data_IF_653042472107
#
_entry.id   IF_653042472107
#
_cell.length_a   1.000
_cell.length_b   1.000
_cell.length_c   1.000
_cell.angle_alpha   90.00
_cell.angle_beta   90.00
_cell.angle_gamma   90.00
#
_symmetry.space_group_name_H-M   'P 1'
#
loop_
_entity.id
_entity.type
_entity.pdbx_description
1 polymer ?
#
# COMPACT_ATOMS: atom_id res chain seq x y z
N UNK A 1 -8.08 -17.75 -17.39
CA UNK A 1 -8.14 -18.03 -16.02
C UNK A 1 -7.31 -17.71 -15.75
N UNK A 2 -7.73 -16.21 -14.61
CA UNK A 2 -6.39 -15.57 -14.18
C UNK A 2 -6.17 -16.36 -12.31
N UNK A 3 -5.12 -17.06 -12.41
CA UNK A 3 -4.27 -17.66 -11.21
C UNK A 3 -4.39 -16.47 -10.22
N UNK A 4 -5.78 -15.49 -9.66
CA UNK A 4 -5.36 -14.90 -8.98
C UNK A 4 -5.08 -16.20 -7.58
N UNK A 5 -4.25 -15.58 -6.86
CA UNK A 5 -3.72 -16.58 -5.46
C UNK A 5 -4.97 -16.44 -4.42
N UNK A 6 -5.42 -17.80 -3.91
CA UNK A 6 -6.54 -18.21 -3.46
C UNK A 6 -6.40 -17.13 -2.00
N UNK A 7 -4.84 -17.08 -1.67
CA UNK A 7 -4.84 -16.03 -0.16
C UNK A 7 -4.48 -14.77 -0.80
N UNK A 8 -4.53 -13.36 0.61
CA UNK A 8 -4.36 -12.25 0.44
C UNK A 8 -2.73 -12.47 0.37
N UNK A 9 -2.75 -11.49 -0.42
CA UNK A 9 -0.90 -10.89 -0.30
C UNK A 9 -0.88 -9.40 1.08
N UNK A 10 0.03 -9.99 1.98
CA UNK A 10 0.24 -8.78 2.75
C UNK A 10 1.20 -8.00 2.75
N UNK A 11 1.57 -6.49 2.56
CA UNK A 11 3.18 -6.06 2.65
C UNK A 11 2.74 -4.94 4.39
N UNK A 12 4.22 -4.93 4.50
CA UNK A 12 4.82 -3.70 5.55
C UNK A 12 5.28 -2.35 4.98
N UNK A 13 4.64 -1.38 6.05
CA UNK A 13 4.89 0.01 5.14
C UNK A 13 5.67 0.49 6.56
N UNK A 14 7.18 0.94 6.10
CA UNK A 14 8.05 1.75 6.88
C UNK A 14 7.85 3.50 6.20
N UNK A 15 8.10 4.34 6.97
CA UNK A 15 8.35 5.88 6.54
C UNK A 15 9.49 6.19 6.39
N UNK A 16 9.96 6.70 5.37
CA UNK A 16 11.10 8.08 5.82
C UNK A 16 11.52 8.57 6.56
N UNK A 17 10.26 8.92 7.45
CA UNK A 17 10.74 10.03 8.48
C UNK A 17 8.79 10.14 9.50
N UNK A 18 9.23 9.87 10.39
CA UNK A 18 8.30 10.12 11.50
C UNK A 18 7.62 11.58 11.78
N UNK A 19 6.45 11.62 11.94
CA UNK A 19 6.18 13.21 12.29
C UNK A 19 5.60 13.00 13.87
N UNK A 20 4.57 14.28 14.16
CA UNK A 20 4.74 14.28 15.58
C UNK A 20 3.01 13.38 15.89
N UNK A 21 2.21 13.13 14.65
CA UNK A 21 1.19 12.36 14.33
C UNK A 21 1.68 10.82 14.79
N UNK A 22 2.90 10.22 13.94
CA UNK A 22 3.11 8.80 14.14
C UNK A 22 2.41 8.36 15.54
N UNK A 23 1.67 7.22 15.20
CA UNK A 23 1.11 6.72 16.53
C UNK A 23 2.21 6.06 17.67
N UNK A 24 1.80 6.35 18.83
CA UNK A 24 2.82 6.21 20.18
C UNK A 24 3.22 4.62 20.21
N UNK A 25 1.84 3.80 19.61
CA UNK A 25 1.68 2.51 20.15
C UNK A 25 2.72 1.80 18.93
N UNK A 26 2.89 1.97 17.70
CA UNK A 26 3.92 1.85 16.89
C UNK A 26 5.40 2.16 16.89
N UNK A 27 5.54 3.68 17.48
CA UNK A 27 6.84 3.35 18.67
C UNK A 27 7.59 3.02 19.35
N UNK A 28 6.07 2.50 20.84
CA UNK A 28 6.57 1.60 21.34
C UNK A 28 6.79 -0.21 21.01
N UNK A 29 6.09 -0.07 19.78
CA UNK A 29 6.15 -1.60 19.02
C UNK A 29 7.40 -1.64 18.30
N UNK A 30 7.87 -0.67 17.67
CA UNK A 30 8.95 -0.68 16.56
C UNK A 30 10.67 0.00 17.87
N UNK A 31 10.06 0.12 18.88
CA UNK A 31 11.13 0.99 19.67
C UNK A 31 11.53 2.69 19.06
N UNK A 32 11.42 3.40 20.20
CA UNK A 32 11.36 4.77 19.97
C UNK A 32 12.94 5.32 19.05
N UNK A 33 13.49 4.44 19.27
CA UNK A 33 15.39 4.91 18.89
C UNK A 33 15.24 4.24 17.27
N UNK A 34 14.69 3.20 17.06
CA UNK A 34 14.60 2.07 16.00
C UNK A 34 13.99 3.03 14.55
N UNK A 35 12.80 3.73 15.15
CA UNK A 35 11.91 4.47 13.95
C UNK A 35 12.03 5.77 13.77
N UNK A 36 13.64 6.26 14.72
CA UNK A 36 13.92 7.12 14.44
C UNK A 36 14.84 7.59 13.12
N UNK A 37 15.92 5.96 12.91
CA UNK A 37 16.52 6.04 11.95
C UNK A 37 15.84 5.07 11.08
N UNK A 38 15.53 5.39 9.75
CA UNK A 38 15.09 4.88 8.80
C UNK A 38 15.56 3.73 8.21
N UNK A 39 16.61 3.55 8.12
CA UNK A 39 17.37 2.36 7.65
C UNK A 39 17.65 0.96 8.52
N UNK A 40 17.88 1.58 9.85
CA UNK A 40 17.89 0.80 10.75
C UNK A 40 16.42 0.01 10.69
N UNK A 41 15.20 0.97 10.68
CA UNK A 41 13.79 0.63 11.11
C UNK A 41 13.46 0.06 9.71
N UNK A 42 13.91 0.05 8.75
CA UNK A 42 13.48 -0.98 7.42
C UNK A 42 14.20 -1.97 7.27
N UNK A 43 15.26 -1.94 7.49
CA UNK A 43 15.98 -3.60 7.97
C UNK A 43 15.21 -4.45 9.02
N UNK A 44 15.03 -3.88 9.69
CA UNK A 44 14.08 -4.85 11.21
C UNK A 44 12.91 -5.00 10.48
N UNK A 45 12.02 -4.22 9.98
CA UNK A 45 10.89 -4.07 9.17
C UNK A 45 11.05 -5.24 8.04
N UNK A 46 12.43 -5.57 7.25
CA UNK A 46 12.38 -6.66 6.49
C UNK A 46 12.39 -7.96 7.05
N UNK A 47 12.92 -8.01 8.27
CA UNK A 47 13.14 -9.40 8.87
C UNK A 47 11.72 -9.34 9.87
N UNK A 48 11.06 -8.95 10.46
CA UNK A 48 9.64 -9.00 10.79
C UNK A 48 8.50 -9.22 10.22
N UNK A 49 9.06 -8.27 8.35
CA UNK A 49 7.80 -9.00 7.11
C UNK A 49 7.96 -10.51 6.77
N UNK A 50 9.52 -10.95 7.06
CA UNK A 50 9.83 -12.24 6.34
C UNK A 50 9.05 -13.15 7.77
N UNK A 51 9.25 -13.06 9.11
CA UNK A 51 8.70 -13.52 10.50
C UNK A 51 7.05 -13.82 10.31
N UNK A 52 6.30 -12.63 9.63
CA UNK A 52 5.09 -12.91 9.90
C UNK A 52 4.29 -13.38 8.64
N UNK A 53 5.24 -13.55 7.86
CA UNK A 53 4.83 -13.95 6.34
C UNK A 53 4.23 -12.81 5.37
N UNK A 54 4.46 -11.87 4.99
CA UNK A 54 4.08 -10.84 4.51
C UNK A 54 5.22 -10.95 3.33
N UNK A 55 5.37 -10.42 2.23
CA UNK A 55 5.24 -10.85 0.54
C UNK A 55 5.86 -9.45 0.48
N UNK A 56 5.41 -8.12 0.40
CA UNK A 56 5.78 -6.92 0.32
C UNK A 56 7.06 -6.20 1.73
N UNK A 57 8.02 -5.42 1.54
CA UNK A 57 7.96 -4.28 2.22
C UNK A 57 8.23 -2.83 1.02
N UNK A 58 6.83 -1.52 1.90
CA UNK A 58 7.13 -0.65 1.55
C UNK A 58 7.94 0.13 2.04
N UNK A 59 8.25 1.33 1.43
CA UNK A 59 9.36 2.40 1.56
C UNK A 59 8.49 3.14 1.64
N UNK A 60 7.94 3.86 2.58
CA UNK A 60 6.96 5.74 1.68
C UNK A 60 8.24 6.72 2.20
N UNK A 61 8.32 7.09 0.81
CA UNK A 61 9.32 8.64 1.32
C UNK A 61 8.28 9.88 1.08
N UNK A 62 7.96 9.93 2.58
CA UNK A 62 7.04 11.44 3.12
C UNK A 62 8.01 12.10 3.12
N UNK A 63 8.23 13.00 2.30
CA UNK A 63 9.00 14.05 1.79
C UNK A 63 7.65 15.07 2.00
N UNK A 64 8.01 16.61 2.64
CA UNK A 64 7.05 18.03 2.25
C UNK A 64 7.02 18.49 0.57
N UNK A 65 8.76 18.77 0.45
CA UNK A 65 9.14 19.59 -0.34
C UNK A 65 10.23 18.90 -1.29
N UNK A 66 10.41 19.64 -2.86
CA UNK A 66 11.45 18.46 -3.85
C UNK A 66 12.79 18.95 -3.41
N UNK A 67 13.23 20.23 -2.39
CA UNK A 67 14.62 20.57 -1.96
C UNK A 67 15.16 19.05 -1.05
N UNK A 68 14.06 18.29 -0.62
CA UNK A 68 14.38 17.08 -0.12
C UNK A 68 14.78 15.50 -0.72
N UNK A 69 14.74 15.91 -1.84
CA UNK A 69 14.66 14.78 -3.35
C UNK A 69 16.09 14.41 -3.15
N UNK A 70 16.87 15.13 -3.12
CA UNK A 70 18.45 14.52 -2.92
C UNK A 70 18.96 14.02 -1.88
N UNK A 71 18.45 14.47 -0.53
CA UNK A 71 18.80 13.47 0.47
C UNK A 71 17.71 12.37 0.76
N UNK A 72 16.56 11.95 0.03
CA UNK A 72 15.90 10.80 0.21
C UNK A 72 16.43 9.91 -0.81
N UNK A 73 16.96 10.20 -2.16
CA UNK A 73 17.79 9.34 -2.62
C UNK A 73 18.95 8.28 -2.35
N UNK A 74 19.44 9.11 -1.83
CA UNK A 74 20.47 8.11 -0.91
C UNK A 74 19.80 7.35 0.00
N UNK A 75 18.92 7.49 0.89
CA UNK A 75 18.80 6.23 2.02
C UNK A 75 17.55 5.41 0.96
N UNK A 76 16.89 5.67 -0.52
CA UNK A 76 16.28 4.71 -1.29
C UNK A 76 17.04 3.96 -1.86
N UNK A 77 18.25 4.35 -2.28
CA UNK A 77 19.13 3.17 -3.11
C UNK A 77 19.76 2.07 -1.63
N UNK A 78 20.10 2.48 -0.46
CA UNK A 78 20.07 1.89 0.72
C UNK A 78 19.06 1.08 0.82
N UNK A 79 17.73 1.28 0.76
CA UNK A 79 16.92 0.63 1.35
C UNK A 79 16.33 -0.29 0.39
N UNK A 80 16.58 -0.19 -1.13
CA UNK A 80 16.36 -0.85 -1.86
C UNK A 80 17.53 -1.98 -2.02
N UNK A 81 19.06 -1.94 -1.77
CA UNK A 81 19.71 -2.59 -1.31
C UNK A 81 19.18 -3.88 -0.54
N UNK A 82 19.12 -3.21 0.94
CA UNK A 82 18.85 -4.17 2.05
C UNK A 82 17.80 -5.18 1.54
N UNK A 83 16.06 -4.50 1.03
CA UNK A 83 15.42 -5.35 0.53
C UNK A 83 15.74 -6.34 -0.47
N UNK A 84 16.98 -6.05 -1.62
CA UNK A 84 17.12 -7.78 -2.29
C UNK A 84 17.63 -8.28 -1.60
N UNK A 85 18.29 -7.91 -0.39
CA UNK A 85 18.83 -9.86 0.69
C UNK A 85 17.75 -10.67 1.18
N UNK A 86 16.25 -9.90 1.02
CA UNK A 86 15.76 -10.69 1.50
C UNK A 86 14.50 -11.49 0.31
N UNK A 87 13.68 -12.05 0.84
CA UNK A 87 13.01 -12.64 -0.28
C UNK A 87 11.19 -11.94 -0.26
N UNK A 88 11.76 -10.68 -0.43
CA UNK A 88 10.66 -9.56 -0.35
C UNK A 88 10.58 -8.93 -1.77
N UNK A 89 9.18 -8.90 -2.00
CA UNK A 89 8.95 -7.38 -2.86
C UNK A 89 9.09 -5.94 -2.51
N UNK A 90 10.01 -5.24 -3.15
CA UNK A 90 10.01 -3.99 -2.56
C UNK A 90 9.08 -2.97 -3.63
N UNK A 91 8.42 -2.14 -2.38
CA UNK A 91 7.54 -1.19 -3.05
C UNK A 91 8.11 0.34 -2.65
N UNK A 92 8.43 1.14 -3.44
CA UNK A 92 8.51 2.52 -3.54
C UNK A 92 7.39 3.68 -3.73
N UNK A 93 6.95 4.21 -2.56
CA UNK A 93 5.73 4.94 -2.18
C UNK A 93 6.25 6.50 -2.06
N UNK A 94 6.10 7.22 -2.65
CA UNK A 94 5.85 8.67 -2.82
C UNK A 94 4.92 9.02 -1.79
N UNK A 95 5.18 10.87 -1.58
CA UNK A 95 4.58 11.42 -1.04
C UNK A 95 2.88 11.20 -0.54
N UNK A 96 2.31 10.60 -2.04
CA UNK A 96 0.97 11.09 -2.10
C UNK A 96 0.35 12.11 -2.47
N UNK A 97 1.15 13.14 -2.84
CA UNK A 97 0.74 14.62 -3.09
C UNK A 97 1.24 14.23 -4.74
N UNK A 98 0.30 14.63 -5.97
CA UNK A 98 0.12 14.32 -7.18
C UNK A 98 1.54 14.90 -7.93
N UNK A 99 1.63 16.42 -7.59
CA UNK A 99 3.00 17.07 -7.73
C UNK A 99 4.30 16.89 -7.48
N UNK A 100 4.45 17.03 -6.50
CA UNK A 100 5.26 16.29 -5.40
C UNK A 100 5.84 14.79 -6.04
N UNK A 101 5.12 13.97 -6.37
CA UNK A 101 5.57 12.33 -6.65
C UNK A 101 5.91 12.81 -7.99
N UNK A 102 5.36 13.31 -9.63
CA UNK A 102 5.57 13.56 -9.99
C UNK A 102 7.43 14.20 -10.57
N UNK A 103 7.66 14.96 -9.60
CA UNK A 103 9.11 15.15 -9.40
C UNK A 103 9.71 14.61 -8.85
N UNK A 104 9.50 13.62 -7.53
CA UNK A 104 9.86 12.49 -7.07
C UNK A 104 10.17 11.55 -7.57
N UNK A 105 8.98 10.55 -8.00
CA UNK A 105 9.38 8.93 -8.69
C UNK A 105 10.30 8.88 -9.42
N UNK A 106 10.34 9.53 -10.71
CA UNK A 106 10.87 9.71 -11.28
C UNK A 106 12.11 9.65 -11.01
N UNK A 107 12.67 10.56 -10.15
CA UNK A 107 14.50 10.45 -9.54
C UNK A 107 14.61 9.61 -8.58
N UNK A 108 13.93 8.92 -8.52
CA UNK A 108 13.83 7.79 -7.37
C UNK A 108 14.00 6.23 -8.04
N UNK A 109 13.27 6.27 -8.96
CA UNK A 109 12.54 4.63 -9.73
C UNK A 109 13.98 4.27 -10.55
N UNK A 110 14.80 5.06 -11.17
CA UNK A 110 16.16 4.74 -11.31
C UNK A 110 17.24 4.11 -10.44
N UNK A 111 17.15 4.11 -9.13
CA UNK A 111 17.96 3.90 -8.16
C UNK A 111 17.46 2.27 -7.33
N UNK A 112 16.29 1.77 -7.72
CA UNK A 112 16.18 0.45 -7.93
C UNK A 112 16.58 -0.35 -8.17
N UNK A 113 17.10 -1.83 -7.23
CA UNK A 113 17.65 -2.56 -7.85
C UNK A 113 17.47 -4.11 -8.06
N UNK A 114 15.92 -4.02 -8.23
CA UNK A 114 15.16 -5.30 -8.78
C UNK A 114 14.06 -4.30 -9.33
N UNK A 115 12.95 -4.99 -9.97
CA UNK A 115 11.45 -5.00 -10.94
C UNK A 115 11.11 -4.80 -9.13
N UNK A 116 10.05 -3.71 -9.04
CA UNK A 116 9.74 -3.51 -8.00
C UNK A 116 8.45 -2.47 -8.24
N UNK A 117 7.50 -2.39 -6.91
CA UNK A 117 6.03 -1.85 -7.35
C UNK A 117 6.45 -0.30 -7.00
N UNK A 118 5.70 0.48 -7.81
CA UNK A 118 5.67 2.00 -7.64
C UNK A 118 4.34 2.76 -7.52
N UNK A 119 4.17 3.19 -5.88
CA UNK A 119 3.10 4.15 -5.54
C UNK A 119 3.45 5.37 -5.12
N UNK A 120 2.32 6.06 -4.85
CA UNK A 120 0.77 6.23 -5.98
C UNK A 120 0.85 7.05 -7.37
N UNK A 121 0.32 6.28 -8.66
CA UNK A 121 0.24 6.82 -9.70
C UNK A 121 -0.85 7.34 -9.60
N UNK A 122 -1.53 8.38 -10.52
CA UNK A 122 -2.61 8.84 -10.48
C UNK A 122 -2.61 9.54 -11.87
N UNK A 123 -3.66 10.48 -11.81
CA UNK A 123 -4.44 10.91 -13.25
C UNK A 123 -3.62 12.09 -13.68
N UNK A 124 -3.09 12.86 -12.62
CA UNK A 124 -2.22 13.89 -12.69
C UNK A 124 -0.69 14.06 -13.19
N UNK A 125 -0.50 12.74 -12.79
CA UNK A 125 1.03 12.15 -13.03
C UNK A 125 2.07 10.98 -13.38
N UNK A 126 0.55 10.55 -14.17
CA UNK A 126 0.93 8.83 -14.55
C UNK A 126 2.34 9.27 -15.90
N UNK A 127 1.86 9.94 -16.96
CA UNK A 127 2.68 10.75 -17.78
C UNK A 127 4.49 10.78 -17.38
N UNK A 128 4.78 11.07 -15.93
CA UNK A 128 5.79 11.25 -15.95
C UNK A 128 6.54 10.10 -14.99
N UNK A 129 5.67 9.59 -14.49
CA UNK A 129 5.74 8.15 -13.83
C UNK A 129 5.99 6.46 -14.54
N UNK A 130 4.59 6.82 -15.15
CA UNK A 130 4.73 5.70 -15.87
C UNK A 130 5.62 5.06 -17.13
N UNK A 131 6.09 5.82 -18.20
CA UNK A 131 7.02 6.01 -18.80
C UNK A 131 8.62 5.11 -18.15
N UNK A 132 8.72 5.97 -17.20
CA UNK A 132 10.14 5.22 -16.63
C UNK A 132 10.13 4.01 -15.53
N UNK A 133 9.06 3.79 -14.99
CA UNK A 133 8.66 2.83 -14.53
C UNK A 133 8.52 1.60 -15.22
N UNK A 134 8.32 1.43 -16.35
CA UNK A 134 7.86 0.80 -17.24
C UNK A 134 9.19 0.14 -18.24
N UNK A 135 10.16 1.12 -18.35
CA UNK A 135 11.50 0.63 -18.59
C UNK A 135 12.25 -0.09 -17.83
N UNK A 136 11.77 0.06 -16.35
CA UNK A 136 12.84 -1.01 -15.09
C UNK A 136 11.97 -1.94 -15.14
N UNK A 137 10.94 -2.28 -15.79
CA UNK A 137 10.47 -3.71 -15.29
C UNK A 137 9.59 -3.42 -14.32
N UNK A 138 8.72 -2.45 -14.10
CA UNK A 138 8.56 -2.14 -12.79
C UNK A 138 6.29 -2.31 -12.57
N UNK A 139 6.24 -2.63 -11.58
CA UNK A 139 4.46 -2.85 -11.23
C UNK A 139 4.21 -1.06 -10.79
N UNK A 140 2.92 -0.89 -11.29
CA UNK A 140 2.48 0.69 -10.72
C UNK A 140 1.16 0.46 -10.41
N UNK A 141 1.32 0.99 -8.45
CA UNK A 141 -0.11 1.19 -8.37
C UNK A 141 -1.00 2.16 -8.68
N UNK A 142 -2.07 2.12 -9.36
CA UNK A 142 -2.71 3.32 -10.50
C UNK A 142 -3.99 3.46 -9.09
N UNK A 143 -3.71 4.86 -8.27
CA UNK A 143 -4.39 5.62 -7.36
C UNK A 143 -5.51 6.42 -7.86
N UNK A 144 -7.43 6.35 -7.73
CA UNK A 144 -8.38 6.56 -8.22
C UNK A 144 -9.18 6.84 -7.16
N UNK A 145 -9.41 7.84 -6.63
CA UNK A 145 -10.87 8.40 -5.46
C UNK A 145 -11.90 7.81 -6.09
N UNK A 146 -12.24 6.53 -5.47
CA UNK A 146 -13.63 5.56 -5.19
C UNK A 146 -14.71 6.03 -6.55
N UNK A 147 -13.71 6.39 -8.03
CA UNK A 147 -14.29 6.22 -9.56
C UNK A 147 -14.29 5.20 -10.29
N UNK A 148 -14.73 3.72 -10.22
CA UNK A 148 -14.53 3.25 -11.74
C UNK A 148 -14.58 3.39 -12.35
N UNK A 149 -14.82 4.39 -13.18
CA UNK A 149 -14.35 5.17 -14.68
C UNK A 149 -13.20 5.80 -14.66
N UNK A 150 -12.49 6.43 -13.95
CA UNK A 150 -11.60 6.60 -13.43
C UNK A 150 -10.57 5.93 -13.69
N UNK A 151 -10.96 5.28 -12.71
CA UNK A 151 -9.75 3.85 -12.57
C UNK A 151 -9.47 2.92 -14.39
N UNK A 152 -10.32 2.65 -14.88
CA UNK A 152 -10.20 2.28 -16.09
C UNK A 152 -9.94 3.02 -17.13
N UNK A 153 -9.84 4.42 -17.05
CA UNK A 153 -9.17 5.58 -17.85
C UNK A 153 -7.86 5.13 -17.46
N UNK A 154 -7.56 5.61 -16.18
CA UNK A 154 -5.93 5.69 -16.12
C UNK A 154 -5.23 4.35 -16.37
N UNK A 155 -5.85 2.93 -16.28
CA UNK A 155 -5.29 1.47 -16.57
C UNK A 155 -4.95 1.80 -18.09
N UNK A 156 -6.50 2.30 -18.78
CA UNK A 156 -5.57 2.70 -20.39
C UNK A 156 -4.94 3.58 -20.87
N UNK A 157 -4.58 4.38 -20.06
CA UNK A 157 -3.79 5.77 -20.85
C UNK A 157 -2.39 4.99 -19.70
N UNK A 158 -2.55 4.25 -18.88
CA UNK A 158 -1.22 3.69 -18.28
C UNK A 158 -0.95 2.84 -19.58
N UNK A 159 -1.37 1.88 -20.00
CA UNK A 159 -0.72 1.06 -21.01
C UNK A 159 -0.50 1.76 -22.25
N UNK A 160 -1.44 2.77 -22.91
CA UNK A 160 -1.04 3.60 -23.59
C UNK A 160 0.66 4.29 -23.92
N UNK A 161 0.80 4.62 -22.46
CA UNK A 161 2.50 4.90 -22.25
C UNK A 161 2.99 3.61 -21.80
N UNK A 162 2.80 2.61 -21.97
CA UNK A 162 3.73 1.55 -22.06
C UNK A 162 3.82 0.29 -21.27
N UNK A 163 3.00 0.96 -19.83
CA UNK A 163 2.93 0.18 -19.09
C UNK A 163 2.39 -1.53 -19.25
N UNK A 164 3.09 -2.82 -18.99
CA UNK A 164 2.19 -3.78 -19.25
C UNK A 164 0.86 -4.09 -18.63
N UNK A 165 -0.32 -4.35 -18.73
CA UNK A 165 -1.09 -5.01 -18.34
C UNK A 165 -0.96 -5.62 -16.68
N UNK A 166 -0.14 -6.16 -17.23
CA UNK A 166 0.35 -7.59 -15.53
C UNK A 166 0.88 -6.68 -14.87
N UNK A 167 1.10 -5.63 -14.86
CA UNK A 167 2.47 -4.66 -14.13
C UNK A 167 1.32 -3.53 -13.85
N UNK A 168 0.21 -3.49 -13.41
CA UNK A 168 -0.93 -2.77 -13.08
C UNK A 168 -1.30 -3.47 -11.82
N UNK A 169 -1.47 -2.25 -10.75
CA UNK A 169 -2.40 -2.47 -9.33
C UNK A 169 -3.60 -1.33 -9.13
N UNK A 170 -4.38 -2.06 -8.59
CA UNK A 170 -5.76 -1.04 -8.50
C UNK A 170 -5.68 -0.84 -7.36
N UNK A 171 -5.17 1.04 -6.75
CA UNK A 171 -5.80 1.43 -5.86
C UNK A 171 -6.92 2.35 -5.53
N UNK A 172 -8.11 2.08 -5.19
CA UNK A 172 -9.09 2.66 -5.47
C UNK A 172 -9.98 3.84 -4.28
N UNK A 173 -8.78 3.97 -3.68
CA UNK A 173 -8.24 4.86 -2.36
C UNK A 173 -9.53 4.75 -1.09
N UNK A 174 -8.99 4.02 -0.23
CA UNK A 174 -10.12 3.40 0.45
C UNK A 174 -9.96 4.50 1.97
N UNK A 175 -10.99 4.27 2.70
CA UNK A 175 -10.98 4.85 4.03
C UNK A 175 -11.26 3.83 4.84
N UNK A 176 -10.86 3.84 6.09
CA UNK A 176 -11.04 3.09 7.26
C UNK A 176 -12.13 2.64 8.00
N UNK A 177 -12.60 1.73 9.00
CA UNK A 177 -14.05 1.91 9.84
C UNK A 177 -13.95 3.25 10.53
N UNK A 178 -15.25 3.49 10.29
CA UNK A 178 -15.95 4.77 10.50
C UNK A 178 -15.28 6.22 9.87
N UNK A 179 -14.59 5.79 8.79
CA UNK A 179 -14.29 7.14 8.10
C UNK A 179 -14.03 6.62 6.95
N UNK A 180 -14.73 6.57 6.20
CA UNK A 180 -15.50 6.07 4.34
C UNK A 180 -14.87 5.02 4.26
N UNK A 181 -15.07 3.68 5.10
CA UNK A 181 -14.99 2.17 4.88
C UNK A 181 -15.82 1.90 3.61
N UNK A 182 -17.36 2.25 3.72
CA UNK A 182 -18.51 1.77 3.31
C UNK A 182 -18.13 1.93 1.46
N UNK A 183 -17.83 3.43 1.57
CA UNK A 183 -17.40 3.95 0.20
C UNK A 183 -16.09 2.50 -0.64
N UNK A 184 -14.74 2.49 0.28
CA UNK A 184 -14.05 1.71 0.06
C UNK A 184 -14.51 -0.31 -0.35
N UNK A 185 -15.45 -0.31 0.37
CA UNK A 185 -15.58 -1.62 0.23
C UNK A 185 -16.52 -1.22 -1.28
N UNK A 186 -17.87 -0.21 -1.09
CA UNK A 186 -18.51 -0.83 -2.21
C UNK A 186 -18.07 -0.71 -3.61
N UNK A 187 -16.88 0.01 -3.75
CA UNK A 187 -16.04 1.00 -4.89
C UNK A 187 -15.48 -0.50 -5.47
N UNK A 188 -14.95 -1.47 -4.32
CA UNK A 188 -13.76 -2.91 -4.81
C UNK A 188 -14.86 -3.97 -5.14
N UNK A 189 -16.35 -3.78 -4.57
CA UNK A 189 -17.30 -4.85 -4.84
C UNK A 189 -18.02 -4.75 -6.25
N UNK A 190 -17.77 -3.28 -6.57
CA UNK A 190 -18.25 -2.81 -8.13
C UNK A 190 -17.15 -3.01 -9.17
N UNK A 191 -15.58 -3.09 -8.58
CA UNK A 191 -15.12 -3.37 -9.59
C UNK A 191 -14.69 -5.36 -9.92
N UNK A 192 -15.17 -5.58 -8.51
CA UNK A 192 -14.94 -7.05 -8.91
C UNK A 192 -16.08 -7.47 -9.14
N UNK A 193 -17.36 -7.01 -9.41
CA UNK A 193 -18.30 -7.55 -10.10
C UNK A 193 -18.33 -6.75 -11.72
N UNK A 194 -17.61 -6.31 -11.91
CA UNK A 194 -17.17 -5.50 -13.71
C UNK A 194 -16.44 -6.62 -14.20
N UNK A 195 -15.24 -6.84 -13.19
CA UNK A 195 -14.64 -7.57 -13.83
C UNK A 195 -14.93 -9.43 -14.17
N UNK A 196 -16.06 -9.40 -13.42
CA UNK A 196 -16.39 -10.73 -13.65
C UNK A 196 -17.51 -10.60 -14.51
N UNK A 197 -17.98 -9.63 -14.68
CA UNK A 197 -19.05 -9.63 -15.66
C UNK A 197 -20.90 -10.51 -15.66
N UNK A 198 -21.30 -10.28 -16.22
CA UNK A 198 -23.08 -11.14 -15.98
C UNK A 198 -22.93 -12.56 -16.65
N UNK A 199 -23.79 -12.96 -16.11
CA UNK A 199 -23.62 -15.03 -16.43
C UNK A 199 -23.46 -14.84 -17.81
N UNK A 200 -22.58 -15.25 -18.28
CA UNK A 200 -22.75 -15.56 -19.84
C UNK A 200 -21.87 -14.26 -20.93
N UNK A 201 -21.12 -13.13 -19.79
CA UNK A 201 -20.99 -12.14 -21.26
C UNK A 201 -19.61 -12.24 -20.20
N UNK A 202 -18.47 -11.67 -21.18
CA UNK A 202 -16.82 -11.61 -20.47
C UNK A 202 -16.63 -10.13 -19.50
N UNK A 203 -16.36 -10.13 -18.68
CA UNK A 203 -16.39 -9.26 -17.63
C UNK A 203 -15.52 -7.75 -18.50
N UNK A 204 -15.28 -6.92 -17.57
CA UNK A 204 -14.41 -5.74 -18.14
C UNK A 204 -12.79 -5.96 -17.94
N UNK A 205 -11.56 -6.24 -18.83
CA UNK A 205 -10.65 -6.76 -18.95
C UNK A 205 -9.78 -5.74 -18.56
N UNK A 206 -9.94 -4.64 -18.68
CA UNK A 206 -9.11 -2.98 -18.16
C UNK A 206 -10.04 -2.65 -16.53
N UNK A 207 -10.61 -3.82 -15.52
CA UNK A 207 -10.68 -4.11 -14.67
C UNK A 207 -10.18 -5.03 -13.93
N UNK A 208 -9.45 -6.13 -14.75
CA UNK A 208 -9.15 -7.47 -14.21
C UNK A 208 -7.42 -7.46 -13.61
N UNK A 209 -7.56 -6.39 -12.83
CA UNK A 209 -5.90 -6.02 -12.48
C UNK A 209 -6.44 -6.45 -11.24
N UNK A 210 -5.34 -6.74 -10.28
CA UNK A 210 -5.60 -6.92 -8.46
C UNK A 210 -5.79 -5.79 -7.98
N UNK A 211 -6.33 -5.79 -7.16
CA UNK A 211 -6.76 -4.83 -6.04
C UNK A 211 -6.03 -4.64 -4.40
N UNK A 212 -4.61 -3.25 -4.26
CA UNK A 212 -4.17 -3.08 -3.42
C UNK A 212 -4.81 -2.17 -2.60
N UNK A 213 -4.97 -2.37 -1.52
CA UNK A 213 -5.42 -1.09 -0.48
C UNK A 213 -4.35 -0.83 1.00
N UNK A 214 -3.77 0.15 1.21
CA UNK A 214 -3.30 0.83 2.02
C UNK A 214 -4.09 1.07 3.51
N UNK A 215 -3.99 0.12 4.30
CA UNK A 215 -4.77 0.08 5.25
C UNK A 215 -4.56 0.62 6.79
N UNK A 216 -3.04 0.62 6.27
CA UNK A 216 -2.30 0.74 7.85
C UNK A 216 -2.25 2.26 7.80
N UNK A 217 -2.33 3.14 6.66
CA UNK A 217 -1.92 4.49 6.93
C UNK A 217 -3.65 5.01 7.00
N UNK A 218 -4.46 4.71 6.58
CA UNK A 218 -5.81 4.90 6.80
C UNK A 218 -6.41 4.86 8.43
N UNK A 219 -6.18 3.27 8.84
CA UNK A 219 -6.49 3.19 9.75
C UNK A 219 -6.15 3.89 11.52
N UNK A 220 -4.75 4.36 11.52
CA UNK A 220 -4.10 4.97 12.22
C UNK A 220 -3.91 6.71 11.99
N UNK A 221 -4.75 7.14 10.97
CA UNK A 221 -5.50 8.54 10.99
C UNK A 221 -6.47 8.47 11.49
N UNK A 222 -7.01 7.73 12.00
CA UNK A 222 -8.20 7.63 12.92
C UNK A 222 -8.25 7.98 14.06
N UNK A 223 -8.53 9.01 14.99
CA UNK A 223 -8.29 9.80 16.24
C UNK A 223 -8.85 8.11 17.20
N UNK A 224 -9.39 7.21 16.92
CA UNK A 224 -9.71 5.99 18.59
C UNK A 224 -8.69 5.42 17.75
N UNK A 225 -8.01 4.84 16.60
CA UNK A 225 -6.71 3.89 16.61
C UNK A 225 -5.66 4.97 17.39
N UNK A 226 -5.07 6.08 17.77
CA UNK A 226 -4.26 6.92 18.40
C UNK A 226 -4.35 7.65 19.65
N UNK A 227 -5.48 7.88 19.80
CA UNK A 227 -5.71 9.16 20.82
C UNK A 227 -5.90 7.78 22.30
N UNK A 228 -5.22 8.19 23.66
CA UNK A 228 -5.72 7.48 24.97
C UNK A 228 -6.55 8.26 25.68
N UNK A 229 -7.48 9.86 24.97
CA UNK A 229 -8.67 10.18 25.46
C UNK A 229 -10.06 9.14 25.50
N UNK A 230 -10.29 8.48 25.58
CA UNK A 230 -11.38 7.26 25.39
C UNK A 230 -11.61 6.84 26.91
N UNK A 231 -13.13 6.50 26.92
CA UNK A 231 -13.34 5.85 28.22
C UNK A 231 -13.04 4.43 28.27
N UNK A 232 -12.85 3.95 29.14
CA UNK A 232 -11.96 2.17 28.95
C UNK A 232 -13.12 1.58 28.76
N UNK A 233 -14.40 1.72 28.24
CA UNK A 233 -14.87 1.11 27.50
C UNK A 233 -14.47 -0.08 26.25
N UNK A 234 -13.50 1.25 25.70
CA UNK A 234 -13.01 1.10 24.53
C UNK A 234 -11.73 0.12 24.56
N UNK A 235 -11.75 0.19 25.76
CA UNK A 235 -10.38 -0.61 25.89
C UNK A 235 -8.90 0.08 25.45
N UNK A 236 -7.90 -0.65 26.23
CA UNK A 236 -6.71 0.49 26.01
C UNK A 236 -6.44 0.30 24.62
N UNK A 237 -5.32 1.45 24.43
CA UNK A 237 -5.24 2.49 22.88
C UNK A 237 -4.02 1.02 22.47
N UNK A 238 -3.55 0.33 22.52
CA UNK A 238 -2.38 -1.24 21.62
C UNK A 238 -3.44 -1.77 21.34
N UNK A 239 -4.64 -2.22 22.21
CA UNK A 239 -5.49 -3.32 21.48
C UNK A 239 -6.34 -2.81 20.30
N UNK A 240 -6.66 -1.42 20.75
CA UNK A 240 -8.04 -0.62 19.78
C UNK A 240 -7.28 -0.30 18.75
N UNK A 241 -5.86 0.29 18.18
CA UNK A 241 -5.18 0.12 17.40
C UNK A 241 -5.59 -0.59 16.16
N UNK A 242 -4.61 -1.96 16.87
CA UNK A 242 -4.48 -3.07 16.16
C UNK A 242 -5.78 -3.54 15.86
N UNK A 243 -7.16 -3.54 16.53
CA UNK A 243 -8.04 -4.14 16.02
C UNK A 243 -8.82 -3.12 15.18
N UNK A 244 -8.48 -1.70 14.73
CA UNK A 244 -8.96 -1.07 14.10
C UNK A 244 -8.79 -1.64 12.46
N UNK A 245 -6.80 -1.77 12.54
CA UNK A 245 -6.27 -2.13 11.20
C UNK A 245 -6.76 -3.70 10.38
N UNK A 246 -6.83 -4.47 11.50
CA UNK A 246 -7.06 -5.61 11.75
C UNK A 246 -9.01 -5.55 10.76
N UNK A 247 -9.63 -4.94 11.60
CA UNK A 247 -11.50 -4.46 11.11
C UNK A 247 -11.37 -4.14 9.59
N UNK A 248 -10.29 -3.11 9.79
CA UNK A 248 -10.23 -2.52 8.20
C UNK A 248 -9.97 -3.32 7.10
N UNK A 249 -8.89 -3.97 6.96
CA UNK A 249 -8.06 -4.78 6.20
C UNK A 249 -9.30 -5.68 5.97
N UNK A 250 -9.52 -6.82 6.88
CA UNK A 250 -10.34 -7.70 6.56
C UNK A 250 -11.68 -7.13 5.83
N UNK A 251 -12.49 -6.28 6.20
CA UNK A 251 -13.36 -5.45 5.40
C UNK A 251 -13.28 -5.90 3.86
N UNK A 252 -11.91 -4.63 3.42
CA UNK A 252 -11.60 -4.57 2.40
C UNK A 252 -11.27 -6.01 1.93
N UNK A 253 -10.76 -6.83 2.30
CA UNK A 253 -10.25 -8.61 1.72
C UNK A 253 -11.39 -9.42 1.73
N UNK A 254 -12.48 -8.99 2.19
CA UNK A 254 -13.85 -9.65 2.24
C UNK A 254 -14.59 -9.14 0.71
N UNK A 255 -14.34 -7.74 0.69
CA UNK A 255 -15.03 -6.99 -0.02
C UNK A 255 -14.08 -7.52 -2.03
N UNK A 256 -13.14 -7.98 -1.49
CA UNK A 256 -11.94 -8.89 -2.95
C UNK A 256 -11.23 -7.95 -3.01
N UNK A 257 -10.41 -7.45 -2.35
CA UNK A 257 -8.98 -6.83 -2.60
C UNK A 257 -7.99 -7.73 -2.12
N UNK A 258 -7.00 -8.27 -3.52
CA UNK A 258 -6.06 -8.87 -3.10
C UNK A 258 -4.65 -8.59 -2.36
N UNK A 259 -4.42 -7.60 -2.04
CA UNK A 259 -3.25 -7.00 -1.90
C UNK A 259 -3.47 -5.84 0.09
N UNK A 260 -2.95 -6.31 0.79
CA UNK A 260 -2.82 -5.22 2.00
C UNK A 260 -1.74 -4.77 2.47
N UNK A 261 -2.05 -3.91 2.36
CA UNK A 261 -0.41 -2.60 3.07
C UNK A 261 -0.84 -2.38 4.28
N UNK A 262 0.14 -3.08 5.40
CA UNK A 262 -0.06 -2.76 7.04
C UNK A 262 0.79 -1.36 7.62
N UNK A 263 0.64 -1.19 8.51
CA UNK A 263 1.72 -0.71 9.77
C UNK A 263 1.92 -1.64 10.66
N UNK A 264 1.20 -2.44 11.41
CA UNK A 264 1.27 -3.24 12.56
C UNK A 264 2.15 -4.71 11.82
N UNK A 265 3.01 -4.99 12.48
CA UNK A 265 3.32 -6.78 11.32
C UNK A 265 1.46 -7.75 12.40
N UNK A 266 1.53 -7.26 13.75
CA UNK A 266 0.48 -8.87 14.15
C UNK A 266 -0.51 -8.33 13.18
N UNK A 267 -1.13 -7.35 12.60
CA UNK A 267 -2.28 -7.57 12.31
C UNK A 267 -2.28 -8.72 10.74
N UNK A 268 -0.95 -8.82 10.46
CA UNK A 268 -0.50 -10.17 9.14
C UNK A 268 -0.76 -11.03 10.22
N UNK A 269 0.23 -11.17 11.15
CA UNK A 269 -0.02 -12.76 12.15
C UNK A 269 -1.44 -13.11 12.37
N UNK A 270 -2.70 -11.85 12.67
CA UNK A 270 -3.96 -12.54 13.09
C UNK A 270 -4.46 -12.78 11.88
N UNK A 271 -4.26 -11.71 10.61
CA UNK A 271 -5.40 -12.50 9.24
C UNK A 271 -4.88 -13.62 8.45
N UNK A 272 -3.86 -14.09 8.68
CA UNK A 272 -3.40 -15.22 8.67
C UNK A 272 -3.39 -16.62 9.17
N UNK A 273 -4.37 -16.61 10.33
CA UNK A 273 -4.82 -17.57 11.12
C UNK A 273 -6.33 -17.39 10.96
N UNK A 274 -6.80 -16.47 10.77
CA UNK A 274 -8.09 -16.54 9.96
C UNK A 274 -8.84 -16.53 8.52
N UNK A 275 -7.93 -16.24 7.26
CA UNK A 275 -8.24 -16.29 6.53
C UNK A 275 -7.92 -17.82 5.58
N UNK A 276 -7.18 -18.33 5.89
CA UNK A 276 -6.69 -19.52 5.19
C UNK A 276 -8.12 -20.90 5.00
N UNK A 277 -8.96 -20.70 6.08
CA UNK A 277 -10.17 -21.04 5.72
C UNK A 277 -10.67 -21.35 4.74
N UNK A 278 -9.97 -21.54 3.50
CA UNK A 278 -10.68 -22.44 2.24
C UNK A 278 -11.53 -23.74 2.54
N UNK A 279 -13.20 -22.88 2.52
CA UNK A 279 -13.95 -23.97 2.73
C UNK A 279 -14.41 -24.78 1.21
#
# INVERSE_FOLDING_TARGET
>A
MNNRSAEPTFGLEVLYKIDENYPETLKEYWGEKVVQESLVWFEAACGKAVEVGAKIICFAVNIDDVSEIETARGVVEKTSEIAAGFELTFMLKGAGAKDLDAALLPELIPLLKKPSIIAPVQDKNYVQIVGVAAKGGHTCVLRTPIDINLTKELNILSIDEGLAAENILIDPDMGCVSYGLDYGYSIIERIVAAREGEKGGGGDKMLDMPIIVFTGVESFKAKEAKSTDFTPFWGPVEVRSLTWEISTTTALLCAGADIAIVWHPDTVTALREVLPCQI
#
